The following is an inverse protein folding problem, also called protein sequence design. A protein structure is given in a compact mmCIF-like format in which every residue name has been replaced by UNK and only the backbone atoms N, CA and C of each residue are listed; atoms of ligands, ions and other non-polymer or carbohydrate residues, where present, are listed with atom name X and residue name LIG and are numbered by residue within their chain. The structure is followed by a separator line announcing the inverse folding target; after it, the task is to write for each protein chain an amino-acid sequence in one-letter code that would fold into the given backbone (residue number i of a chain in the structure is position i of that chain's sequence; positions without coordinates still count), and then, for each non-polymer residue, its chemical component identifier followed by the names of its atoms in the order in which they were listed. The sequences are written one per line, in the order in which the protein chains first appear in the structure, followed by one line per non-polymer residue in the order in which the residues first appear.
data_IF_573473803086
#
_entry.id   IF_573473803086
#
_cell.length_a   1.000
_cell.length_b   1.000
_cell.length_c   1.000
_cell.angle_alpha   90.00
_cell.angle_beta   90.00
_cell.angle_gamma   90.00
#
_symmetry.space_group_name_H-M   'P 1'
#
loop_
_entity.id
_entity.type
_entity.pdbx_description
1 polymer ?
#
# COMPACT_ATOMS: atom_id res chain seq x y z
N UNK A 1 -24.18 18.70 7.18
CA UNK A 1 -23.84 18.31 5.46
C UNK A 1 -22.52 18.46 6.18
N UNK A 2 -21.62 17.03 6.13
CA UNK A 2 -19.78 17.78 6.13
C UNK A 2 -19.76 17.89 4.40
N UNK A 3 -18.31 19.41 4.47
CA UNK A 3 -18.53 19.55 3.34
C UNK A 3 -17.43 18.68 2.81
N UNK A 4 -17.73 18.48 1.29
CA UNK A 4 -17.24 17.87 0.26
C UNK A 4 -15.39 17.97 0.33
N UNK A 5 -14.92 16.67 0.65
CA UNK A 5 -13.44 16.60 0.55
C UNK A 5 -12.84 17.43 -0.03
N UNK A 6 -12.01 17.84 -0.33
CA UNK A 6 -11.11 19.14 -1.41
C UNK A 6 -10.27 18.09 -2.50
N UNK A 7 -11.47 18.32 -3.46
CA UNK A 7 -10.63 17.65 -4.66
C UNK A 7 -9.35 18.05 -5.21
N UNK A 8 -8.63 17.08 -4.54
CA UNK A 8 -7.56 17.01 -5.83
C UNK A 8 -7.28 16.11 -6.88
N UNK A 9 -6.74 16.63 -7.99
CA UNK A 9 -6.64 15.73 -9.22
C UNK A 9 -5.90 14.30 -8.78
N UNK A 10 -6.60 13.19 -8.71
CA UNK A 10 -6.05 12.02 -8.23
C UNK A 10 -4.99 11.55 -9.27
N UNK A 11 -4.20 10.63 -9.05
CA UNK A 11 -2.73 9.97 -9.77
C UNK A 11 -3.47 9.27 -10.66
N UNK A 12 -2.88 9.26 -11.70
CA UNK A 12 -3.04 8.46 -12.94
C UNK A 12 -3.25 6.70 -12.25
N UNK A 13 -4.14 5.82 -12.53
CA UNK A 13 -4.35 4.77 -11.92
C UNK A 13 -4.48 4.54 -10.47
N UNK A 14 -5.64 5.84 -9.84
CA UNK A 14 -6.51 5.54 -8.83
C UNK A 14 -7.55 4.71 -9.54
N UNK A 15 -7.59 4.09 -8.46
CA UNK A 15 -9.37 3.66 -8.76
C UNK A 15 -10.72 4.23 -8.36
N UNK A 16 -10.41 5.25 -7.69
CA UNK A 16 -10.92 5.92 -6.34
C UNK A 16 -10.67 6.00 -4.82
N UNK A 17 -11.65 6.83 -4.36
CA UNK A 17 -11.21 6.98 -2.92
C UNK A 17 -12.52 5.47 -2.31
N UNK A 18 -12.41 5.11 -0.91
CA UNK A 18 -12.86 4.32 -0.42
C UNK A 18 -14.06 4.78 -0.13
N UNK A 19 -15.13 3.91 -0.26
CA UNK A 19 -16.40 4.47 0.80
C UNK A 19 -16.21 4.79 2.05
N UNK A 20 -16.87 6.24 2.53
CA UNK A 20 -17.08 6.71 3.74
C UNK A 20 -17.93 5.33 4.89
N UNK A 21 -18.98 4.88 4.12
CA UNK A 21 -19.22 3.74 4.41
C UNK A 21 -18.98 2.44 3.59
N UNK A 22 -18.12 1.74 4.25
CA UNK A 22 -18.02 0.33 3.01
C UNK A 22 -18.54 -0.59 3.75
N UNK A 23 -19.42 -1.30 2.85
CA UNK A 23 -19.83 -2.47 2.87
C UNK A 23 -19.57 -3.60 3.69
N UNK A 24 -20.03 -4.10 4.70
CA UNK A 24 -19.64 -5.23 5.71
C UNK A 24 -20.00 -6.87 5.16
N UNK A 25 -18.70 -7.32 5.01
CA UNK A 25 -18.62 -8.35 4.60
C UNK A 25 -17.64 -9.58 4.59
N UNK A 26 -17.77 -9.56 6.67
CA UNK A 26 -17.40 -10.92 7.11
C UNK A 26 -17.15 -12.13 6.93
N UNK A 27 -16.30 -12.84 6.32
CA UNK A 27 -16.10 -14.03 6.00
C UNK A 27 -15.01 -14.38 6.87
N UNK A 28 -15.18 -15.96 7.26
CA UNK A 28 -14.82 -16.72 8.53
C UNK A 28 -12.94 -17.11 8.08
N UNK A 29 -12.32 -16.43 8.93
CA UNK A 29 -10.61 -16.53 9.36
C UNK A 29 -10.55 -17.82 10.05
N UNK A 30 -10.02 -18.94 9.24
CA UNK A 30 -9.59 -19.79 9.62
C UNK A 30 -8.19 -19.91 10.78
N UNK A 31 -8.49 -20.63 12.03
CA UNK A 31 -7.83 -20.57 13.12
C UNK A 31 -6.51 -21.55 12.38
N UNK A 32 -6.45 -22.38 10.92
CA UNK A 32 -5.40 -23.71 10.44
C UNK A 32 -4.89 -22.30 9.86
N UNK A 33 -3.31 -22.64 10.07
CA UNK A 33 -2.09 -21.41 9.25
C UNK A 33 -1.77 -22.70 7.99
N UNK A 34 -1.97 -22.13 6.51
CA UNK A 34 -1.43 -23.26 5.70
C UNK A 34 0.04 -22.58 5.60
N UNK A 35 0.82 -23.93 5.48
CA UNK A 35 2.43 -24.46 5.78
C UNK A 35 2.85 -23.65 3.94
N UNK A 36 3.63 -22.78 3.97
CA UNK A 36 4.24 -22.08 2.41
C UNK A 36 5.67 -22.44 2.40
N UNK A 37 6.15 -23.62 3.35
CA UNK A 37 7.48 -24.19 3.39
C UNK A 37 7.26 -25.74 3.44
N UNK A 38 7.93 -26.72 4.54
CA UNK A 38 7.54 -27.88 4.55
C UNK A 38 6.12 -28.64 5.33
N UNK A 39 5.26 -29.29 4.78
CA UNK A 39 4.23 -29.53 5.22
C UNK A 39 3.69 -29.79 6.70
N UNK A 40 2.88 -29.33 7.57
CA UNK A 40 2.46 -29.68 8.43
C UNK A 40 1.57 -30.71 9.17
N UNK A 41 1.21 -31.55 9.51
CA UNK A 41 0.56 -32.48 10.01
C UNK A 41 -1.09 -31.86 9.70
N UNK A 42 -2.02 -32.29 8.86
CA UNK A 42 -3.61 -31.56 8.94
C UNK A 42 -4.29 -32.20 9.64
N UNK A 43 -3.70 -31.82 10.87
CA UNK A 43 -5.14 -31.78 11.63
C UNK A 43 -6.22 -31.41 11.86
N UNK A 44 -7.41 -32.76 12.01
CA UNK A 44 -8.94 -32.22 11.85
C UNK A 44 -9.36 -31.05 12.16
N UNK A 45 -8.58 -29.64 12.80
CA UNK A 45 -8.90 -28.42 13.42
C UNK A 45 -9.29 -27.63 12.34
N UNK A 46 -10.82 -27.37 11.57
CA UNK A 46 -11.33 -26.07 11.37
C UNK A 46 -11.85 -25.46 12.07
N UNK A 47 -11.32 -25.06 12.60
CA UNK A 47 -11.83 -23.67 13.74
C UNK A 47 -12.22 -22.80 13.26
N UNK A 48 -13.00 -22.12 13.33
CA UNK A 48 -13.25 -20.62 12.87
C UNK A 48 -12.90 -19.89 14.43
N UNK A 49 -11.78 -18.80 13.64
CA UNK A 49 -10.75 -18.22 15.07
C UNK A 49 -11.76 -16.69 15.22
N UNK A 50 -11.86 -16.47 14.17
CA UNK A 50 -13.12 -15.22 14.01
C UNK A 50 -13.34 -15.26 12.50
N UNK A 51 -14.38 -13.74 12.20
CA UNK A 51 -14.92 -13.47 11.20
C UNK A 51 -13.95 -12.27 10.60
N UNK A 52 -13.54 -12.04 9.37
CA UNK A 52 -12.46 -11.35 8.57
C UNK A 52 -13.60 -10.55 7.81
N UNK A 53 -13.19 -9.13 7.95
CA UNK A 53 -13.66 -8.12 6.86
C UNK A 53 -12.45 -7.29 6.32
N UNK A 54 -11.94 -7.40 4.99
CA UNK A 54 -11.23 -6.69 4.66
C UNK A 54 -11.09 -5.05 4.70
N UNK A 55 -12.58 -4.64 4.43
CA UNK A 55 -12.38 -3.58 4.51
C UNK A 55 -12.11 -2.77 6.04
N UNK A 56 -12.78 -3.25 7.08
CA UNK A 56 -12.24 -3.04 8.47
C UNK A 56 -10.62 -3.56 8.48
N UNK A 57 -10.04 -4.64 7.55
CA UNK A 57 -8.92 -4.50 8.23
C UNK A 57 -8.08 -3.71 7.25
N UNK A 58 -8.25 -3.01 6.20
CA UNK A 58 -7.25 -2.60 5.42
C UNK A 58 -7.67 -1.32 5.64
N UNK A 59 -8.68 -0.42 5.88
CA UNK A 59 -8.68 0.70 5.85
C UNK A 59 -9.08 1.26 6.76
N UNK A 60 -8.11 1.64 7.59
CA UNK A 60 -8.45 2.58 8.89
C UNK A 60 -8.78 4.11 8.74
N UNK A 61 -9.04 4.62 7.71
CA UNK A 61 -9.47 5.87 7.21
C UNK A 61 -10.25 6.10 6.26
N UNK A 62 -11.17 6.11 5.89
CA UNK A 62 -12.00 5.84 4.11
C UNK A 62 -12.35 6.95 3.59
N UNK A 63 -12.20 7.91 4.42
CA UNK A 63 -12.31 9.40 3.99
C UNK A 63 -10.71 9.88 3.30
N UNK A 64 -9.60 9.24 4.12
CA UNK A 64 -8.59 9.13 3.13
C UNK A 64 -7.50 8.37 2.62
N UNK A 65 -8.38 7.13 2.20
CA UNK A 65 -7.69 6.12 1.96
C UNK A 65 -8.16 5.63 0.19
N UNK A 66 -7.38 5.57 -0.70
CA UNK A 66 -7.53 5.12 -1.89
C UNK A 66 -6.97 4.16 -2.79
N UNK A 67 -7.09 3.56 -3.90
CA UNK A 67 -6.56 2.45 -4.23
C UNK A 67 -5.85 3.14 -5.39
N UNK A 68 -4.79 2.54 -6.00
CA UNK A 68 -3.86 2.63 -6.96
C UNK A 68 -3.36 0.77 -7.35
N UNK A 69 -3.07 1.38 -8.78
CA UNK A 69 -2.03 0.14 -9.54
C UNK A 69 -0.54 0.68 -9.61
N UNK A 70 0.05 -0.36 -9.07
CA UNK A 70 1.49 -0.62 -9.54
C UNK A 70 1.73 -0.33 -10.95
N UNK A 71 2.40 0.75 -11.74
CA UNK A 71 2.89 0.86 -12.65
C UNK A 71 3.69 -0.64 -12.98
N UNK A 72 3.73 -0.87 -14.44
CA UNK A 72 4.54 -2.24 -15.08
C UNK A 72 6.14 -1.97 -14.99
N UNK A 73 6.48 -0.84 -14.06
CA UNK A 73 8.30 -1.19 -13.40
C UNK A 73 7.97 -1.74 -12.68
N UNK A 74 9.45 -2.40 -12.72
CA UNK A 74 9.61 -3.41 -11.70
C UNK A 74 11.00 -2.89 -10.21
N UNK A 75 10.52 -1.28 -10.20
CA UNK A 75 11.65 -0.70 -9.48
C UNK A 75 11.16 -1.40 -8.06
N UNK A 76 9.99 -1.74 -7.61
CA UNK A 76 9.52 -1.75 -6.13
C UNK A 76 9.95 -3.93 -5.41
N UNK A 77 10.29 -4.57 -6.82
CA UNK A 77 9.84 -6.16 -6.24
C UNK A 77 10.78 -6.34 -4.97
N UNK A 78 11.61 -5.62 -5.04
CA UNK A 78 11.91 -5.85 -3.59
C UNK A 78 11.44 -6.18 -2.40
N UNK A 79 10.83 -5.05 -2.31
CA UNK A 79 9.32 -5.02 -0.95
C UNK A 79 8.12 -5.43 -1.85
N UNK A 80 8.40 -6.72 -2.33
CA UNK A 80 7.31 -7.44 -2.52
C UNK A 80 6.23 -6.74 -3.18
N UNK A 81 6.34 -5.96 -3.82
CA UNK A 81 5.44 -4.38 -4.67
C UNK A 81 5.66 -5.24 -6.46
N UNK A 82 4.69 -5.25 -7.01
CA UNK A 82 4.68 -6.13 -8.16
C UNK A 82 4.54 -5.64 -9.34
N UNK A 83 4.50 -5.44 -10.69
CA UNK A 83 3.34 -5.11 -11.75
C UNK A 83 1.91 -5.02 -11.62
N UNK A 84 0.84 -4.19 -11.56
CA UNK A 84 -0.64 -4.81 -11.76
C UNK A 84 -0.98 -5.04 -9.99
N UNK A 85 -0.16 -4.93 -9.01
CA UNK A 85 -0.69 -4.74 -7.72
C UNK A 85 -1.70 -3.60 -7.48
N UNK A 86 -2.52 -3.81 -6.48
CA UNK A 86 -3.60 -2.97 -5.94
C UNK A 86 -3.12 -2.26 -4.80
N UNK A 87 -2.68 -1.29 -4.88
CA UNK A 87 -2.15 -0.77 -3.29
C UNK A 87 -3.19 0.15 -2.74
N UNK A 88 -3.45 0.06 -1.31
CA UNK A 88 -3.93 0.59 -0.71
C UNK A 88 -3.59 1.87 0.11
N UNK A 89 -3.65 3.14 -0.41
CA UNK A 89 -2.67 4.22 0.63
C UNK A 89 -3.73 5.20 1.23
N UNK A 90 -2.61 5.58 2.16
CA UNK A 90 -4.25 6.24 3.51
C UNK A 90 -2.92 7.31 3.37
N UNK A 91 -3.57 8.55 2.97
CA UNK A 91 -3.35 10.12 3.10
C UNK A 91 -3.44 10.95 4.39
N UNK A 92 -3.96 10.23 5.28
CA UNK A 92 -3.95 10.58 7.14
C UNK A 92 -2.66 10.45 7.42
N UNK A 93 -2.00 9.67 7.07
CA UNK A 93 -0.89 9.40 7.65
C UNK A 93 0.25 9.82 7.22
N UNK A 94 1.25 10.26 8.69
CA UNK A 94 1.86 10.97 8.60
C UNK A 94 3.66 9.70 8.21
N UNK A 95 4.07 9.85 7.24
CA UNK A 95 5.41 9.23 6.93
C UNK A 95 6.18 9.05 7.76
N UNK A 96 7.13 7.85 7.53
CA UNK A 96 7.84 7.40 8.18
C UNK A 96 8.65 6.73 7.62
N UNK A 97 10.09 7.16 7.82
CA UNK A 97 11.47 6.50 7.11
C UNK A 97 11.25 5.20 7.19
N UNK A 98 11.36 4.18 6.48
CA UNK A 98 10.57 2.77 6.27
C UNK A 98 9.60 2.46 5.43
N UNK A 99 8.58 3.37 5.51
CA UNK A 99 7.36 3.63 5.03
C UNK A 99 7.18 3.31 3.47
N UNK A 100 6.74 2.77 2.84
CA UNK A 100 6.64 2.90 1.47
C UNK A 100 5.29 3.48 0.72
N UNK A 101 5.73 4.50 0.57
CA UNK A 101 4.86 6.20 0.23
C UNK A 101 4.90 6.15 -1.39
N UNK A 102 3.72 7.35 -1.41
CA UNK A 102 3.48 7.53 -2.99
C UNK A 102 3.99 9.38 -2.89
N UNK A 103 5.02 9.51 -3.76
CA UNK A 103 5.81 10.49 -3.60
C UNK A 103 5.15 11.38 -4.51
N UNK A 104 5.66 12.59 -4.87
CA UNK A 104 4.98 13.58 -6.26
C UNK A 104 6.42 14.25 -5.82
N UNK A 105 6.98 13.37 -7.25
CA UNK A 105 8.99 13.75 -8.00
C UNK A 105 8.71 14.12 -9.25
N UNK A 106 9.13 15.16 -9.47
CA UNK A 106 9.51 15.66 -10.93
C UNK A 106 8.08 16.21 -11.61
N UNK A 107 7.27 16.34 -11.27
CA UNK A 107 5.95 16.33 -11.40
C UNK A 107 5.13 15.11 -11.97
N UNK A 108 5.56 14.05 -11.38
CA UNK A 108 5.04 12.56 -11.32
C UNK A 108 4.94 12.26 -10.12
N UNK A 109 4.17 10.88 -10.10
CA UNK A 109 3.87 10.08 -8.69
C UNK A 109 5.20 8.92 -8.95
N UNK A 110 5.68 8.61 -7.45
CA UNK A 110 6.41 7.61 -7.61
C UNK A 110 6.17 6.47 -6.42
N UNK A 111 6.37 5.45 -6.80
CA UNK A 111 5.74 4.35 -5.00
C UNK A 111 7.47 3.95 -4.80
N UNK A 112 7.87 4.23 -3.74
CA UNK A 112 9.16 4.32 -3.01
C UNK A 112 9.03 3.75 -1.62
N UNK A 113 10.49 3.52 -1.16
CA UNK A 113 10.46 3.36 0.43
C UNK A 113 11.29 4.88 0.72
N UNK A 114 10.57 5.51 1.68
CA UNK A 114 11.09 6.90 2.24
C UNK A 114 12.08 6.44 3.33
N UNK A 115 13.48 6.26 2.79
CA UNK A 115 14.53 7.00 3.94
C UNK A 115 15.17 8.01 4.23
N UNK A 116 15.89 8.01 5.27
CA UNK A 116 16.47 9.18 6.12
C UNK A 116 18.03 8.48 6.19
N UNK A 117 18.83 9.35 5.90
CA UNK A 117 19.85 9.24 5.70
C UNK A 117 20.88 10.84 6.45
N UNK A 118 21.67 10.71 7.10
CA UNK A 118 22.52 12.07 7.71
C UNK A 118 21.33 13.17 7.70
N UNK A 119 20.11 13.19 7.65
CA UNK A 119 19.37 14.04 8.17
C UNK A 119 18.47 14.60 7.09
N UNK A 120 18.86 13.78 5.50
CA UNK A 120 17.85 14.40 4.09
C UNK A 120 17.11 12.80 4.18
N UNK A 121 16.38 13.17 3.00
CA UNK A 121 15.00 12.57 2.61
C UNK A 121 15.90 11.63 1.67
N UNK A 122 15.55 10.34 1.44
CA UNK A 122 15.46 9.50 -0.15
C UNK A 122 14.70 8.78 -0.44
N UNK A 123 14.32 8.62 -1.75
CA UNK A 123 13.45 7.86 -1.92
C UNK A 123 14.23 6.45 -2.57
N UNK A 124 13.86 4.94 -1.52
CA UNK A 124 14.43 3.81 -2.31
C UNK A 124 13.71 3.03 -2.91
N UNK A 125 14.07 2.85 -4.12
CA UNK A 125 14.06 1.44 -5.21
C UNK A 125 14.10 -0.02 -3.95
N UNK A 126 13.44 -0.72 -4.74
CA UNK A 126 13.60 -2.38 -4.36
C UNK A 126 14.36 -2.98 -5.01
N UNK A 127 15.16 -2.49 -6.06
CA UNK A 127 15.32 -3.39 -7.12
C UNK A 127 17.16 -2.45 -7.08
N UNK A 128 18.25 -3.35 -7.36
CA UNK A 128 19.95 -2.90 -7.61
C UNK A 128 20.01 -2.07 -8.88
N UNK A 129 19.23 -1.73 -9.77
CA UNK A 129 19.23 -1.23 -11.46
C UNK A 129 18.82 0.48 -10.70
N UNK A 130 18.10 0.39 -9.49
CA UNK A 130 17.40 1.51 -9.38
C UNK A 130 18.33 2.55 -8.34
N UNK A 131 19.21 3.56 -8.95
CA UNK A 131 19.52 4.41 -7.32
C UNK A 131 18.73 4.76 -6.77
N UNK A 132 19.08 5.11 -5.69
CA UNK A 132 18.17 6.08 -5.13
C UNK A 132 18.02 7.36 -5.57
N UNK A 133 16.78 7.70 -5.28
CA UNK A 133 16.56 9.47 -5.48
C UNK A 133 16.80 9.91 -4.40
N UNK A 134 17.76 11.21 -4.26
CA UNK A 134 18.53 11.54 -3.16
C UNK A 134 17.63 13.33 -3.18
N UNK A 135 16.61 13.26 -2.12
CA UNK A 135 16.18 14.80 -2.14
C UNK A 135 16.74 15.58 -1.60
N UNK A 136 16.88 17.20 -2.59
CA UNK A 136 18.08 17.85 -2.15
C UNK A 136 17.49 18.95 -1.17
N UNK A 137 18.29 19.76 0.00
CA UNK A 137 18.03 20.27 0.84
C UNK A 137 17.37 21.38 0.99
N UNK A 138 16.98 21.91 -0.54
CA UNK A 138 16.27 22.54 -0.80
C UNK A 138 14.91 22.49 -1.34
N UNK A 139 14.96 21.11 -1.34
CA UNK A 139 13.32 20.59 -2.33
C UNK A 139 12.56 19.84 -0.89
N UNK A 140 11.53 20.91 -0.80
CA UNK A 140 10.17 19.64 0.34
C UNK A 140 9.78 18.91 -0.85
N UNK A 141 10.07 17.48 0.22
CA UNK A 141 9.55 16.37 -0.68
C UNK A 141 8.16 16.02 0.04
N UNK A 142 7.38 16.25 -1.34
CA UNK A 142 6.14 16.06 -1.16
C UNK A 142 5.52 14.49 -1.22
N UNK A 143 5.26 13.82 -0.08
CA UNK A 143 4.51 12.65 0.43
C UNK A 143 3.33 12.65 -0.19
N UNK A 144 2.46 12.05 -1.25
CA UNK A 144 1.07 11.94 -1.14
C UNK A 144 0.39 11.37 -0.12
N UNK A 145 0.85 9.85 -0.13
CA UNK A 145 0.48 9.24 1.05
C UNK A 145 1.06 7.60 1.34
N UNK A 146 0.78 6.92 2.01
CA UNK A 146 1.35 6.24 2.90
C UNK A 146 1.01 4.43 1.89
N UNK A 147 1.41 3.65 1.68
CA UNK A 147 0.72 2.48 1.18
C UNK A 147 0.82 1.67 2.36
N UNK A 148 -0.41 1.12 2.62
CA UNK A 148 -0.86 0.09 3.94
C UNK A 148 -0.93 -1.00 3.59
N UNK A 149 -1.48 -1.28 2.87
CA UNK A 149 -1.86 -2.70 1.98
C UNK A 149 -1.23 -2.96 0.50
N UNK A 150 -0.86 -3.92 0.41
CA UNK A 150 -0.93 -4.54 -1.18
C UNK A 150 -1.73 -5.92 -1.19
N UNK A 151 -2.38 -5.95 -2.47
CA UNK A 151 -3.30 -6.89 -3.13
C UNK A 151 -2.56 -7.55 -4.41
N UNK A 152 -2.80 -8.76 -4.39
CA UNK A 152 -2.23 -9.39 -5.91
C UNK A 152 -3.17 -10.37 -6.13
N UNK A 153 -3.99 -10.07 -7.46
CA UNK A 153 -4.42 -11.59 -7.87
C UNK A 153 -3.31 -12.85 -8.57
N UNK A 154 -3.65 -14.05 -7.45
CA UNK A 154 -2.99 -15.16 -8.31
C UNK A 154 -3.31 -15.53 -9.04
N UNK A 155 -4.48 -16.00 -9.19
CA UNK A 155 -5.44 -16.34 -10.47
C UNK A 155 -5.26 -16.29 -11.54
N UNK A 156 -4.65 -16.40 -12.61
CA UNK A 156 -4.11 -16.11 -13.82
C UNK A 156 -4.88 -16.03 -15.00
N UNK A 157 -6.05 -16.71 -14.92
CA UNK A 157 -7.21 -17.23 -15.79
C UNK A 157 -8.50 -16.58 -15.93
#
# INVERSE_FOLDING_TARGET
MPAPAPTLPLPPGTVGPAYIEPTHLALPLLSVRAACGFPSPAEDFFGVEDLLDLNQRCIDNPVATFFMEADTGESMVGFGIYPGDTLVVDRSRNAQPGDIVIAIWEGGFVCKQLRKRAGRFELHSGHPDHAPIQVPPDVELEVWGVVTWTFRKQLRR
#
